data_IF_447091613847
#
_entry.id   IF_447091613847
#
_cell.length_a   1.000
_cell.length_b   1.000
_cell.length_c   1.000
_cell.angle_alpha   90.00
_cell.angle_beta   90.00
_cell.angle_gamma   90.00
#
_symmetry.space_group_name_H-M   'P 1'
#
loop_
_entity.id
_entity.type
_entity.pdbx_description
1 polymer ?
#
# COMPACT_ATOMS: atom_id res chain seq x y z
N UNK A 1 0.50 14.41 23.53
CA UNK A 1 2.05 13.22 23.30
C UNK A 1 1.84 12.58 22.04
N UNK A 2 0.87 12.39 21.73
CA UNK A 2 0.61 11.96 20.11
C UNK A 2 1.58 12.96 18.80
N UNK A 3 1.48 13.72 19.34
CA UNK A 3 2.02 14.77 18.15
C UNK A 3 3.91 15.00 18.25
N UNK A 4 4.34 14.42 19.52
CA UNK A 4 5.93 14.77 19.21
C UNK A 4 6.40 13.14 18.99
N UNK A 5 5.17 11.87 19.12
CA UNK A 5 5.80 10.65 18.56
C UNK A 5 5.60 10.48 17.32
N UNK A 6 4.84 11.45 16.69
CA UNK A 6 4.52 12.06 15.38
C UNK A 6 6.02 12.48 14.72
N UNK A 7 6.05 13.66 15.36
CA UNK A 7 7.09 14.13 14.86
C UNK A 7 8.40 13.70 14.94
N UNK A 8 8.71 12.93 15.75
CA UNK A 8 9.54 11.44 15.73
C UNK A 8 10.02 10.74 14.78
N UNK A 9 8.93 9.78 14.57
CA UNK A 9 8.98 9.44 13.35
C UNK A 9 8.69 9.95 12.05
N UNK A 10 8.25 11.20 11.64
CA UNK A 10 8.56 12.14 10.89
C UNK A 10 10.27 12.36 10.51
N UNK A 11 10.80 13.16 11.43
CA UNK A 11 12.66 13.17 11.24
C UNK A 11 13.12 11.52 11.16
N UNK A 12 12.79 10.65 11.77
CA UNK A 12 13.56 9.33 11.49
C UNK A 12 13.28 9.04 9.61
N UNK A 13 12.30 9.36 9.21
CA UNK A 13 12.13 9.22 7.72
C UNK A 13 12.37 10.26 6.78
N UNK A 14 13.09 11.27 7.75
CA UNK A 14 13.98 12.68 6.86
C UNK A 14 14.80 12.11 6.65
N UNK A 15 15.56 11.13 7.34
CA UNK A 15 16.87 10.66 7.77
C UNK A 15 17.60 9.17 6.30
N UNK A 16 16.14 9.16 5.87
CA UNK A 16 16.21 8.08 4.32
C UNK A 16 16.70 8.68 3.24
N UNK A 17 17.06 8.00 2.39
CA UNK A 17 16.91 8.07 0.85
C UNK A 17 15.94 8.68 0.21
N UNK A 18 16.11 9.16 -0.81
CA UNK A 18 14.97 9.85 -2.01
C UNK A 18 14.86 11.44 -0.89
N UNK A 19 13.56 12.08 -1.80
CA UNK A 19 13.44 12.97 -1.24
C UNK A 19 13.19 14.10 -2.52
N UNK A 20 14.01 13.87 -3.84
CA UNK A 20 13.97 14.58 -4.49
C UNK A 20 13.28 13.91 -5.81
N UNK A 21 12.57 14.39 -6.81
CA UNK A 21 12.10 13.85 -7.49
C UNK A 21 13.23 13.60 -8.79
N UNK A 22 13.35 12.52 -9.28
CA UNK A 22 14.12 11.97 -10.09
C UNK A 22 13.90 11.28 -11.66
N UNK A 23 12.08 11.17 -11.36
CA UNK A 23 11.67 10.19 -13.06
C UNK A 23 11.68 8.65 -13.09
N UNK A 24 11.22 8.23 -13.75
CA UNK A 24 11.38 7.07 -14.17
C UNK A 24 12.84 6.60 -13.94
N UNK A 25 13.30 5.44 -13.10
CA UNK A 25 15.29 4.76 -13.39
C UNK A 25 14.91 3.97 -14.83
N UNK A 26 15.83 4.48 -14.98
CA UNK A 26 16.73 3.61 -16.59
C UNK A 26 17.03 2.48 -16.08
N UNK A 27 16.83 1.70 -16.79
CA UNK A 27 16.99 0.35 -16.71
C UNK A 27 17.55 -0.35 -18.12
N UNK A 28 18.05 -1.33 -18.05
CA UNK A 28 18.75 -2.28 -19.45
C UNK A 28 17.49 -2.95 -19.67
N UNK A 29 17.55 -3.98 -20.77
CA UNK A 29 16.22 -4.41 -21.30
C UNK A 29 16.66 -6.45 -20.45
N UNK A 30 17.97 -6.43 -20.36
CA UNK A 30 18.08 -7.22 -19.09
C UNK A 30 17.68 -7.03 -17.75
N UNK A 31 17.16 -6.48 -16.78
CA UNK A 31 16.75 -5.66 -15.92
C UNK A 31 15.30 -5.45 -16.33
N UNK A 32 14.87 -5.43 -16.96
CA UNK A 32 13.80 -5.19 -17.32
C UNK A 32 12.94 -6.39 -17.34
N UNK A 33 13.29 -7.58 -18.27
CA UNK A 33 12.58 -8.79 -18.07
C UNK A 33 12.93 -9.79 -16.63
N UNK A 34 13.82 -9.39 -16.16
CA UNK A 34 13.90 -9.50 -14.92
C UNK A 34 12.96 -9.19 -14.12
N UNK A 35 12.94 -8.02 -14.09
CA UNK A 35 11.39 -7.54 -13.20
C UNK A 35 10.06 -7.65 -13.77
N UNK A 36 9.90 -8.11 -14.95
CA UNK A 36 8.94 -8.44 -15.59
C UNK A 36 8.66 -10.12 -14.72
N UNK A 37 9.54 -10.71 -14.51
CA UNK A 37 9.38 -12.12 -14.21
C UNK A 37 9.37 -11.85 -12.41
N UNK A 38 9.98 -11.21 -11.80
CA UNK A 38 9.32 -10.69 -10.20
C UNK A 38 7.77 -10.03 -10.58
N UNK A 39 7.18 -9.55 -11.41
CA UNK A 39 5.84 -9.21 -11.71
C UNK A 39 5.06 -10.19 -11.73
N UNK A 40 5.49 -11.30 -12.77
CA UNK A 40 4.33 -12.63 -13.05
C UNK A 40 4.33 -13.13 -11.78
N UNK A 41 5.59 -13.84 -11.30
CA UNK A 41 5.49 -14.33 -10.00
C UNK A 41 5.04 -13.95 -8.74
N UNK A 42 4.95 -12.66 -8.33
CA UNK A 42 4.30 -12.39 -7.32
C UNK A 42 3.36 -11.50 -7.22
N UNK A 43 3.07 -10.93 -8.46
CA UNK A 43 1.93 -9.87 -8.73
C UNK A 43 0.66 -10.86 -9.50
N UNK A 44 1.29 -11.71 -10.06
CA UNK A 44 0.03 -12.57 -10.49
C UNK A 44 -0.92 -12.53 -11.54
N UNK A 45 -1.80 -11.65 -11.11
CA UNK A 45 -2.86 -11.10 -11.91
C UNK A 45 -3.30 -9.86 -11.37
N UNK A 46 -4.63 -9.31 -12.20
CA UNK A 46 -5.17 -8.39 -11.58
C UNK A 46 -5.86 -8.48 -10.26
N UNK A 47 -6.75 -9.22 -10.08
CA UNK A 47 -7.07 -9.68 -8.78
C UNK A 47 -6.07 -10.36 -8.05
N UNK A 48 -5.34 -10.81 -8.43
CA UNK A 48 -4.23 -10.92 -6.82
C UNK A 48 -3.47 -9.66 -6.98
N UNK A 49 -3.06 -8.91 -7.67
CA UNK A 49 -2.88 -7.08 -6.97
C UNK A 49 -3.65 -6.59 -6.14
N UNK A 50 -5.08 -6.33 -6.77
CA UNK A 50 -6.02 -5.65 -6.35
C UNK A 50 -6.45 -6.38 -4.49
N UNK A 51 -5.85 -8.12 -4.47
CA UNK A 51 -5.67 -8.25 -3.51
C UNK A 51 -5.34 -7.58 -2.55
N UNK A 52 -3.21 -7.41 -2.75
CA UNK A 52 -2.30 -6.24 -2.44
C UNK A 52 -2.62 -5.45 -1.82
N UNK A 53 -3.30 -5.33 -2.46
CA UNK A 53 -3.86 -3.19 -2.16
C UNK A 53 -4.68 -3.43 -1.09
N UNK A 54 -5.74 -4.48 -1.10
CA UNK A 54 -6.54 -4.69 0.16
C UNK A 54 -5.80 -4.73 1.58
N UNK A 55 -5.18 -5.98 1.20
CA UNK A 55 -4.20 -6.16 2.38
C UNK A 55 -3.28 -4.75 3.30
N UNK A 56 -3.08 -4.11 2.00
CA UNK A 56 -2.09 -2.98 2.42
C UNK A 56 -2.96 -2.04 2.69
N UNK A 57 -4.14 -1.40 2.39
CA UNK A 57 -5.13 -0.83 2.64
C UNK A 57 -6.08 -0.95 4.07
N UNK A 58 -5.90 -2.02 4.32
CA UNK A 58 -6.26 -2.58 6.12
C UNK A 58 -5.54 -1.81 6.73
N UNK A 59 -4.15 -2.45 6.76
CA UNK A 59 -2.68 -2.07 7.41
C UNK A 59 -2.80 -0.21 7.82
N UNK A 60 -3.08 0.15 6.55
CA UNK A 60 -3.07 1.72 6.62
C UNK A 60 -4.36 2.26 7.33
N UNK A 61 -5.12 1.48 7.52
CA UNK A 61 -6.80 2.09 7.83
C UNK A 61 -6.23 1.79 9.63
N UNK A 62 -5.75 1.38 9.80
CA UNK A 62 -5.56 0.96 11.57
C UNK A 62 -4.86 2.09 11.89
N UNK A 63 -4.05 2.77 11.57
CA UNK A 63 -3.56 4.55 11.62
C UNK A 63 -4.03 5.60 11.26
N UNK A 64 -5.29 6.02 12.66
CA UNK A 64 -6.04 7.42 12.30
C UNK A 64 -5.13 8.34 11.84
N UNK A 65 -4.13 8.67 12.37
CA UNK A 65 -3.27 9.96 11.57
C UNK A 65 -3.10 10.41 10.62
N UNK A 66 -2.69 8.74 9.39
CA UNK A 66 -2.92 8.55 7.98
C UNK A 66 -3.79 9.24 7.36
N UNK A 67 -5.05 8.20 7.91
CA UNK A 67 -6.72 8.61 7.82
C UNK A 67 -6.78 9.75 7.31
N UNK A 68 -6.74 10.43 8.69
CA UNK A 68 -7.24 11.75 8.61
C UNK A 68 -6.01 13.12 7.98
N UNK A 69 -5.20 12.32 7.31
CA UNK A 69 -4.10 13.28 6.22
C UNK A 69 -4.82 12.88 4.83
N UNK A 70 -5.03 11.79 4.64
CA UNK A 70 -5.89 11.35 3.61
C UNK A 70 -7.03 12.01 3.17
N UNK A 71 -8.05 12.15 4.26
CA UNK A 71 -8.97 13.24 4.15
C UNK A 71 -9.17 14.41 3.82
N UNK A 72 -8.10 14.96 4.52
CA UNK A 72 -8.03 16.31 4.46
C UNK A 72 -7.06 16.88 2.99
N UNK A 73 -6.54 15.64 2.37
CA UNK A 73 -6.37 15.50 0.48
C UNK A 73 -7.07 15.45 -0.37
N UNK A 74 -8.13 14.54 0.29
CA UNK A 74 -9.38 14.14 -1.09
C UNK A 74 -10.71 13.60 0.29
N UNK A 75 -11.44 15.03 0.34
CA UNK A 75 -12.90 14.57 1.75
C UNK A 75 -13.56 12.80 0.95
N UNK A 76 -13.75 12.49 2.07
CA UNK A 76 -14.20 10.72 1.67
C UNK A 76 -13.13 10.02 0.95
N UNK A 77 -11.93 10.51 1.00
CA UNK A 77 -11.28 9.11 0.25
C UNK A 77 -11.37 8.20 0.25
N UNK A 78 -11.78 7.07 1.38
CA UNK A 78 -12.16 5.63 1.90
C UNK A 78 -13.70 5.56 2.25
N UNK A 79 -14.42 6.10 1.45
CA UNK A 79 -15.59 5.95 0.97
C UNK A 79 -15.56 5.01 -0.07
N UNK A 80 -16.53 3.80 0.04
CA UNK A 80 -16.79 2.35 -0.94
C UNK A 80 -16.46 2.45 -2.38
N UNK A 81 -16.66 3.69 -3.09
CA UNK A 81 -16.93 4.19 -4.31
C UNK A 81 -15.22 4.85 -4.75
N UNK A 82 -15.08 5.59 -4.15
CA UNK A 82 -13.50 6.11 -4.39
C UNK A 82 -12.25 5.41 -4.07
N UNK A 83 -12.48 4.07 -2.71
CA UNK A 83 -11.81 3.45 -1.99
C UNK A 83 -11.36 2.08 -3.62
N UNK A 84 -12.91 1.76 -3.34
CA UNK A 84 -12.62 0.85 -5.52
C UNK A 84 -11.90 1.25 -6.20
N UNK A 85 -12.09 2.90 -6.53
CA UNK A 85 -11.14 2.95 -7.38
C UNK A 85 -10.07 3.08 -6.96
N UNK A 86 -9.16 3.67 -5.96
CA UNK A 86 -8.12 3.55 -5.69
C UNK A 86 -7.60 2.15 -5.69
N UNK A 87 -8.39 1.18 -4.89
CA UNK A 87 -7.56 -0.16 -5.59
C UNK A 87 -6.99 -0.53 -6.59
N UNK A 88 -8.05 -0.15 -7.34
CA UNK A 88 -7.98 -1.10 -8.87
C UNK A 88 -6.71 -0.10 -9.40
N UNK A 89 -6.62 1.47 -9.36
CA UNK A 89 -5.41 2.24 -9.98
C UNK A 89 -4.21 2.22 -9.45
N UNK A 90 -4.04 1.90 -8.01
CA UNK A 90 -2.99 1.45 -7.55
C UNK A 90 -2.38 -0.22 -7.87
N UNK A 91 -3.53 -1.01 -7.81
CA UNK A 91 -3.09 -2.04 -8.16
C UNK A 91 -2.38 -2.32 -9.57
N UNK A 92 -2.97 -1.50 -10.50
CA UNK A 92 -2.38 -1.20 -12.27
C UNK A 92 -1.29 -0.57 -11.97
N UNK A 93 -1.22 0.33 -11.37
CA UNK A 93 0.03 1.25 -11.58
C UNK A 93 1.27 0.39 -11.19
N UNK A 94 1.10 -0.64 -10.27
CA UNK A 94 2.17 -1.38 -10.01
C UNK A 94 2.58 -2.82 -11.18
N UNK A 95 1.33 -3.11 -11.96
CA UNK A 95 2.02 -3.87 -12.52
C UNK A 95 2.16 -2.73 -13.51
N UNK A 96 2.06 -1.63 -13.80
CA UNK A 96 2.94 -0.73 -14.73
C UNK A 96 4.25 -0.28 -14.50
N UNK A 97 4.87 -0.30 -12.81
CA UNK A 97 6.36 -0.52 -12.39
C UNK A 97 6.87 -1.88 -12.90
N UNK A 98 6.10 -3.01 -12.98
CA UNK A 98 6.96 -4.50 -13.26
C UNK A 98 6.92 -4.50 -15.23
N UNK A 99 6.73 -2.88 -15.85
CA UNK A 99 6.40 -2.59 -17.17
C UNK A 99 5.26 -3.90 -17.59
N UNK A 100 4.66 -4.05 -16.86
CA UNK A 100 2.96 -4.46 -17.87
C UNK A 100 2.09 -3.43 -18.01
N UNK A 101 1.02 -3.99 -19.08
CA UNK A 101 -0.40 -3.08 -18.84
C UNK A 101 -1.64 -4.63 -19.02
N UNK A 102 -2.95 -4.27 -19.89
CA UNK A 102 -3.47 -5.69 -19.56
C UNK A 102 -4.60 -5.42 -20.80
N UNK A 103 -4.90 -6.60 -21.07
CA UNK A 103 -5.31 -6.46 -22.19
C UNK A 103 -6.89 -6.96 -21.79
N UNK A 104 -7.83 -6.82 -22.23
CA UNK A 104 -9.28 -6.44 -22.38
C UNK A 104 -10.14 -8.25 -21.54
N UNK A 105 -9.05 -8.87 -21.55
CA UNK A 105 -9.20 -10.44 -21.07
C UNK A 105 -8.23 -9.90 -19.64
N UNK A 106 -8.12 -9.05 -19.06
CA UNK A 106 -7.37 -9.23 -17.66
C UNK A 106 -5.69 -9.63 -17.58
N UNK A 107 -5.30 -9.95 -19.32
CA UNK A 107 -3.91 -10.67 -19.18
C UNK A 107 -2.98 -9.70 -19.40
N UNK A 108 -1.99 -9.87 -18.39
CA UNK A 108 -0.57 -8.65 -18.62
C UNK A 108 -0.25 -9.01 -19.46
N UNK A 109 0.12 -7.81 -20.67
CA UNK A 109 0.85 -7.56 -21.62
C UNK A 109 2.51 -6.91 -21.52
N UNK A 110 3.34 -7.46 -22.25
CA UNK A 110 4.61 -6.70 -21.69
C UNK A 110 4.60 -5.80 -22.25
N UNK A 111 5.05 -4.42 -21.21
CA UNK A 111 4.79 -3.00 -22.21
C UNK A 111 6.85 -2.69 -22.28
N UNK A 112 7.40 -2.12 -23.69
CA UNK A 112 8.48 -1.92 -23.94
C UNK A 112 8.44 -0.61 -24.01
N UNK A 113 7.80 0.50 -23.54
CA UNK A 113 8.35 1.90 -23.32
C UNK A 113 8.34 2.17 -21.54
N UNK A 114 9.25 2.88 -20.83
CA UNK A 114 9.52 3.24 -20.24
C UNK A 114 8.42 3.19 -18.86
N UNK A 115 8.59 2.82 -17.93
CA UNK A 115 7.33 2.71 -17.28
C UNK A 115 6.64 3.82 -16.30
N UNK A 116 5.47 4.51 -16.78
CA UNK A 116 5.07 5.33 -16.12
C UNK A 116 4.77 5.35 -14.99
N UNK A 117 5.84 5.79 -14.25
CA UNK A 117 6.08 6.45 -12.71
C UNK A 117 5.10 7.84 -12.96
N UNK A 118 5.28 8.12 -14.08
CA UNK A 118 3.50 8.67 -14.45
C UNK A 118 2.67 8.59 -13.12
N UNK A 119 1.95 7.69 -13.03
CA UNK A 119 0.66 7.51 -11.74
C UNK A 119 1.87 8.21 -10.73
N UNK A 120 2.30 7.41 -9.87
CA UNK A 120 3.20 8.49 -8.63
C UNK A 120 3.18 9.83 -8.89
N UNK A 121 4.01 10.10 -10.43
CA UNK A 121 4.12 11.04 -10.29
C UNK A 121 3.12 12.42 -10.26
N UNK A 122 2.21 12.04 -10.82
CA UNK A 122 0.40 12.53 -11.77
C UNK A 122 -0.25 12.25 -10.16
N UNK A 123 0.07 11.46 -9.38
CA UNK A 123 -0.75 11.38 -8.43
C UNK A 123 -0.16 12.43 -6.86
N UNK A 124 1.20 11.88 -7.14
CA UNK A 124 2.14 12.55 -6.05
C UNK A 124 2.99 13.28 -6.27
N UNK A 125 3.77 13.52 -7.41
CA UNK A 125 4.74 14.30 -7.67
C UNK A 125 4.59 15.78 -7.51
N UNK A 126 5.19 16.78 -7.34
CA UNK A 126 5.68 17.98 -7.16
C UNK A 126 4.93 18.88 -8.12
N UNK A 127 4.26 18.43 -9.11
CA UNK A 127 3.66 19.28 -10.70
C UNK A 127 2.65 20.47 -10.35
N UNK A 128 2.40 21.68 -10.26
CA UNK A 128 1.59 22.22 -10.59
C UNK A 128 1.02 21.45 -11.92
N UNK A 129 -0.38 21.66 -11.43
CA UNK A 129 -0.85 21.23 -12.77
C UNK A 129 -1.41 22.49 -13.20
N UNK A 130 -1.81 23.05 -14.58
CA UNK A 130 -1.79 24.45 -14.40
C UNK A 130 -3.53 24.06 -14.36
N UNK A 131 -3.73 25.50 -13.70
CA UNK A 131 -5.02 26.20 -13.36
C UNK A 131 -5.48 24.68 -12.63
N UNK A 132 -4.69 23.97 -11.82
CA UNK A 132 -5.29 23.83 -10.28
C UNK A 132 -5.13 23.95 -9.11
N UNK A 133 -5.91 24.03 -8.34
CA UNK A 133 -4.97 24.57 -6.79
C UNK A 133 -3.71 23.32 -6.12
N UNK A 134 -3.06 23.30 -6.06
CA UNK A 134 -2.29 22.48 -4.88
C UNK A 134 -2.30 21.38 -4.38
N UNK A 135 -2.54 20.31 -4.70
CA UNK A 135 -3.11 19.22 -3.66
C UNK A 135 -1.83 19.15 -2.65
N UNK A 136 -2.68 19.07 -1.13
CA UNK A 136 -1.47 18.29 -0.54
C UNK A 136 -0.65 17.18 -0.56
N UNK A 137 0.60 17.02 -0.59
CA UNK A 137 1.43 15.87 -0.75
C UNK A 137 0.96 14.98 0.59
N UNK A 138 0.92 13.62 0.64
CA UNK A 138 0.77 12.63 1.72
C UNK A 138 2.06 13.08 2.00
N UNK A 139 2.54 12.50 3.61
CA UNK A 139 3.41 12.89 3.76
C UNK A 139 4.52 11.76 4.02
N UNK A 140 6.12 11.56 3.89
CA UNK A 140 6.86 10.89 3.97
C UNK A 140 6.46 9.64 4.86
N UNK A 141 6.36 10.06 6.02
CA UNK A 141 6.38 9.10 6.72
C UNK A 141 4.52 7.98 6.23
N UNK A 142 3.67 8.66 5.71
CA UNK A 142 2.58 7.97 5.67
C UNK A 142 3.02 6.98 4.16
N UNK A 143 3.63 7.64 3.36
CA UNK A 143 3.72 7.03 2.19
C UNK A 143 4.99 5.81 2.54
N UNK A 144 6.21 6.59 3.24
CA UNK A 144 7.24 4.87 3.65
C UNK A 144 6.24 3.45 4.31
N UNK A 145 5.85 3.86 5.36
CA UNK A 145 4.55 2.89 5.97
C UNK A 145 3.64 2.58 4.97
N UNK A 146 2.91 3.16 3.84
CA UNK A 146 2.31 2.51 2.38
C UNK A 146 2.70 1.59 2.16
N UNK A 147 3.73 1.92 1.24
CA UNK A 147 4.89 1.10 0.75
C UNK A 147 5.47 -0.11 1.33
N UNK A 148 5.74 0.00 2.56
CA UNK A 148 6.29 -0.85 3.55
C UNK A 148 4.90 -2.43 3.62
N UNK A 149 3.82 -1.59 3.77
CA UNK A 149 2.78 -2.47 4.01
C UNK A 149 2.09 -3.77 2.73
N UNK A 150 2.57 -2.38 1.06
CA UNK A 150 2.31 -3.57 0.20
C UNK A 150 3.28 -4.76 -0.29
N UNK A 151 4.60 -4.21 0.12
CA UNK A 151 5.67 -5.05 0.13
C UNK A 151 5.68 -6.48 1.06
N UNK A 152 5.02 -5.50 2.64
CA UNK A 152 4.53 -7.37 2.98
C UNK A 152 3.13 -8.19 2.64
N UNK A 153 2.49 -6.99 2.54
CA UNK A 153 1.08 -7.73 1.55
C UNK A 153 1.88 -8.86 0.44
N UNK A 154 2.35 -8.38 -0.40
CA UNK A 154 3.29 -9.71 -1.73
C UNK A 154 3.94 -10.44 -0.99
N UNK A 155 4.67 -10.04 0.41
CA UNK A 155 5.71 -11.70 0.78
C UNK A 155 4.42 -12.30 1.32
N UNK A 156 3.43 -11.75 2.15
CA UNK A 156 2.80 -12.55 2.82
C UNK A 156 1.98 -13.42 2.24
N UNK A 157 1.37 -13.10 0.94
CA UNK A 157 0.50 -13.58 -0.17
C UNK A 157 1.43 -14.51 -0.90
N UNK A 158 2.39 -14.48 -1.34
CA UNK A 158 3.49 -15.37 -1.75
C UNK A 158 3.39 -16.41 -1.22
N UNK A 159 4.37 -16.19 0.45
CA UNK A 159 4.64 -17.21 1.14
C UNK A 159 3.00 -17.86 1.41
N UNK A 160 2.14 -17.71 1.50
CA UNK A 160 0.59 -18.77 2.11
C UNK A 160 0.59 -19.72 0.16
N UNK A 161 0.99 -19.34 -0.78
CA UNK A 161 1.22 -19.45 -1.62
C UNK A 161 2.38 -20.97 -1.97
N UNK A 162 3.32 -21.16 -1.26
CA UNK A 162 4.49 -21.77 -1.03
C UNK A 162 5.43 -21.31 -1.66
N UNK A 163 5.79 -19.91 -2.30
CA UNK A 163 6.67 -19.04 -2.51
C UNK A 163 7.83 -18.40 -1.58
N UNK A 164 8.98 -18.61 -0.94
CA UNK A 164 9.64 -18.23 -0.23
C UNK A 164 11.05 -18.24 -0.57
N UNK A 165 11.07 -17.41 -1.72
CA UNK A 165 12.69 -17.25 -2.68
C UNK A 165 12.84 -15.81 -1.65
N UNK A 166 13.78 -15.55 -0.93
CA UNK A 166 14.66 -14.46 0.07
C UNK A 166 15.19 -13.45 -1.04
N UNK A 167 15.53 -14.03 -2.67
CA UNK A 167 16.10 -13.29 -3.33
C UNK A 167 15.20 -12.73 -4.38
N UNK A 168 14.16 -12.94 -4.50
CA UNK A 168 12.82 -12.26 -5.09
C UNK A 168 12.06 -11.47 -4.27
N UNK A 169 11.94 -11.32 -2.67
CA UNK A 169 11.92 -11.10 -2.12
C UNK A 169 12.69 -9.49 -2.37
N UNK A 170 13.68 -10.05 -2.11
CA UNK A 170 15.43 -8.50 -2.23
C UNK A 170 15.09 -7.58 -3.36
N UNK A 171 14.96 -8.60 -4.50
CA UNK A 171 14.80 -7.77 -5.87
C UNK A 171 13.54 -6.79 -6.06
N UNK A 172 12.28 -7.45 -5.39
CA UNK A 172 11.25 -7.24 -5.69
C UNK A 172 11.10 -5.79 -4.39
N UNK A 173 12.10 -5.82 -3.40
CA UNK A 173 11.83 -4.45 -2.53
C UNK A 173 12.56 -3.58 -3.07
N UNK A 174 13.88 -3.95 -3.60
CA UNK A 174 14.80 -2.76 -3.85
C UNK A 174 14.06 -1.85 -5.09
N UNK A 175 13.38 -2.58 -5.71
CA UNK A 175 12.61 -1.98 -7.06
C UNK A 175 11.57 -1.30 -6.62
N UNK A 176 10.83 -1.43 -5.67
CA UNK A 176 9.70 -0.71 -5.18
C UNK A 176 10.22 0.47 -4.18
N UNK A 177 11.28 0.52 -3.34
CA UNK A 177 12.28 1.48 -2.76
C UNK A 177 12.81 2.89 -3.73
N UNK A 178 13.73 1.94 -5.04
CA UNK A 178 14.01 3.19 -5.50
C UNK A 178 12.92 3.63 -6.71
N UNK A 179 11.82 3.37 -6.96
CA UNK A 179 11.04 4.25 -7.54
C UNK A 179 9.90 4.77 -6.60
N UNK A 180 9.98 4.63 -5.18
CA UNK A 180 9.65 5.59 -4.25
C UNK A 180 10.56 6.94 -4.03
N UNK A 181 11.73 6.37 -3.79
CA UNK A 181 12.50 7.78 -3.97
C UNK A 181 12.91 8.57 -5.21
N UNK A 182 12.77 7.67 -6.45
CA UNK A 182 12.38 8.80 -7.28
C UNK A 182 11.32 9.33 -7.73
N UNK A 183 10.04 8.84 -7.03
CA UNK A 183 9.33 9.91 -7.24
C UNK A 183 9.45 10.67 -5.89
N UNK A 184 10.44 11.06 -5.31
CA UNK A 184 10.64 12.57 -4.57
C UNK A 184 10.47 11.89 -3.07
N UNK A 185 9.89 11.00 -2.84
CA UNK A 185 9.57 10.40 -1.54
C UNK A 185 11.25 9.76 -0.53
N UNK A 186 10.65 9.75 0.58
CA UNK A 186 11.99 9.07 0.99
C UNK A 186 11.67 7.71 1.75
N UNK A 187 12.65 7.12 1.45
CA UNK A 187 12.34 5.01 1.71
C UNK A 187 13.62 4.34 2.21
N UNK A 188 13.81 4.13 3.03
CA UNK A 188 14.99 2.95 3.31
C UNK A 188 15.41 2.03 2.40
N UNK A 189 16.39 1.75 1.87
CA UNK A 189 17.36 1.01 1.00
C UNK A 189 17.52 -0.43 1.90
N UNK A 190 17.36 -0.90 3.36
CA UNK A 190 17.64 -1.24 4.45
C UNK A 190 16.31 -1.97 4.69
N UNK A 191 15.52 -2.95 3.78
CA UNK A 191 14.13 -3.63 4.48
C UNK A 191 14.43 -4.14 5.99
N UNK A 192 15.12 -4.14 6.82
CA UNK A 192 15.06 -4.22 8.04
C UNK A 192 14.51 -2.63 8.88
N UNK A 193 15.38 -1.68 8.04
CA UNK A 193 14.61 -0.02 8.91
C UNK A 193 13.08 -0.13 8.03
N UNK A 194 12.63 -0.73 7.01
CA UNK A 194 11.25 -0.46 6.72
C UNK A 194 10.38 -1.22 7.64
N UNK A 195 11.07 -2.69 8.08
CA UNK A 195 10.03 -2.73 9.06
C UNK A 195 10.14 -2.60 10.38
N UNK A 196 11.34 -2.26 10.59
CA UNK A 196 11.40 -1.19 12.39
C UNK A 196 10.48 -0.02 12.07
N UNK A 197 10.66 0.89 10.99
CA UNK A 197 9.56 2.05 11.09
C UNK A 197 8.23 1.27 11.00
N UNK A 198 7.54 0.05 10.11
CA UNK A 198 6.24 -0.33 10.18
C UNK A 198 6.05 -0.76 12.04
N UNK A 199 6.85 -1.01 12.21
CA UNK A 199 6.45 -1.46 14.14
C UNK A 199 6.02 -0.43 14.68
N UNK A 200 7.17 0.53 14.74
CA UNK A 200 7.22 1.80 15.57
C UNK A 200 5.72 2.52 15.23
N UNK A 201 5.48 2.73 14.23
CA UNK A 201 4.01 3.17 13.56
C UNK A 201 3.13 2.07 13.81
N UNK A 202 2.84 1.40 14.37
CA UNK A 202 1.78 0.60 15.04
C UNK A 202 1.61 0.89 16.28
N UNK A 203 3.09 0.37 16.93
CA UNK A 203 3.08 0.74 18.23
C UNK A 203 2.45 2.01 19.25
N UNK A 204 2.72 3.36 17.84
CA UNK A 204 2.69 4.38 18.63
C UNK A 204 1.63 5.42 17.98
N UNK A 205 1.38 5.09 16.61
CA UNK A 205 0.19 5.51 16.27
C UNK A 205 -0.97 4.47 15.73
N UNK A 206 -1.17 3.08 16.21
CA UNK A 206 -2.32 2.65 16.02
C UNK A 206 -3.05 3.18 17.07
N UNK A 207 -4.78 3.00 16.81
CA UNK A 207 -5.65 3.53 17.37
C UNK A 207 -6.85 2.92 17.20
N UNK A 208 -7.63 2.98 18.26
CA UNK A 208 -9.34 3.14 18.12
C UNK A 208 -9.85 4.65 17.91
N UNK A 209 -10.08 4.40 16.50
CA UNK A 209 -10.69 5.74 15.76
C UNK A 209 -11.83 5.09 15.11
N UNK A 210 -13.06 5.99 15.65
CA UNK A 210 -14.36 5.01 14.88
C UNK A 210 -14.20 5.60 13.16
N UNK A 211 -13.61 6.33 12.64
CA UNK A 211 -12.68 6.65 11.03
C UNK A 211 -12.00 5.20 10.58
N UNK A 212 -11.63 4.66 11.42
CA UNK A 212 -10.35 3.67 11.17
C UNK A 212 -12.19 2.13 10.78
N UNK A 213 -12.60 2.41 11.88
CA UNK A 213 -13.85 1.43 11.90
C UNK A 213 -14.55 1.32 10.27
N UNK A 214 -14.92 2.79 10.43
CA UNK A 214 -15.57 2.40 9.07
C UNK A 214 -14.87 2.50 7.73
N UNK A 215 -13.52 2.50 7.61
CA UNK A 215 -12.97 2.35 5.97
C UNK A 215 -12.69 0.93 6.46
N UNK A 216 -12.55 -0.31 7.78
CA UNK A 216 -12.12 -1.50 7.46
C UNK A 216 -13.59 -1.78 6.85
N UNK A 217 -14.62 -1.24 7.61
CA UNK A 217 -16.21 -2.16 6.88
C UNK A 217 -15.77 -1.38 5.16
N UNK A 218 -16.15 -0.54 4.65
CA UNK A 218 -15.53 0.28 3.18
C UNK A 218 -14.79 -0.67 2.36
N UNK A 219 -13.57 -1.39 3.34
CA UNK A 219 -12.94 -2.27 2.67
C UNK A 219 -13.12 -3.69 2.55
N UNK A 220 -13.81 -4.03 3.29
CA UNK A 220 -14.63 -5.53 3.15
C UNK A 220 -15.33 -5.16 1.65
N UNK A 221 -16.10 -3.99 2.24
CA UNK A 221 -17.48 -4.14 0.92
C UNK A 221 -16.62 -3.43 -0.53
N UNK A 222 -15.48 -3.04 -0.32
CA UNK A 222 -15.04 -3.19 -1.79
C UNK A 222 -14.13 -4.44 -2.13
N UNK A 223 -13.92 -5.29 -1.54
CA UNK A 223 -13.47 -6.89 -1.62
C UNK A 223 -14.78 -7.59 -2.18
N UNK A 224 -15.99 -7.19 -1.87
CA UNK A 224 -17.08 -7.65 -2.21
C UNK A 224 -17.36 -7.28 -3.52
N UNK A 225 -17.25 -6.40 -4.23
CA UNK A 225 -17.72 -5.37 -5.22
C UNK A 225 -16.26 -5.81 -6.32
N UNK A 226 -15.45 -6.23 -5.89
CA UNK A 226 -14.31 -6.73 -6.52
C UNK A 226 -14.41 -8.33 -7.08
N UNK A 227 -15.20 -9.29 -6.41
CA UNK A 227 -15.59 -10.82 -6.58
C UNK A 227 -14.18 -10.81 -5.77
N UNK A 228 -13.37 -10.71 -4.52
CA UNK A 228 -12.65 -11.22 -3.94
C UNK A 228 -12.65 -11.87 -3.17
N UNK A 229 -12.53 -12.92 -2.22
CA UNK A 229 -12.74 -13.76 -1.34
C UNK A 229 -11.93 -13.54 -0.57
N UNK A 230 -12.00 -11.93 0.59
CA UNK A 230 -11.41 -11.54 1.61
C UNK A 230 -12.27 -11.42 2.66
N UNK A 231 -11.88 -12.63 4.23
CA UNK A 231 -12.43 -12.41 5.03
C UNK A 231 -12.06 -11.54 5.97
N UNK A 232 -12.16 -11.16 7.32
CA UNK A 232 -11.66 -10.46 8.66
C UNK A 232 -10.79 -10.82 9.18
N UNK A 233 -10.86 -12.59 8.98
CA UNK A 233 -9.88 -13.24 9.53
C UNK A 233 -8.68 -13.19 9.07
N UNK A 234 -8.40 -13.18 7.33
CA UNK A 234 -7.66 -13.13 6.53
C UNK A 234 -6.51 -11.46 6.65
N UNK A 235 -7.49 -10.49 6.85
CA UNK A 235 -6.89 -9.17 6.97
C UNK A 235 -6.46 -9.68 8.54
N UNK A 236 -6.99 -9.87 9.58
CA UNK A 236 -6.50 -10.19 10.80
C UNK A 236 -5.26 -10.58 11.02
N UNK A 237 -4.80 -12.04 10.01
CA UNK A 237 -3.78 -12.20 9.87
C UNK A 237 -2.42 -11.48 9.72
N UNK A 238 -2.87 -10.47 8.85
CA UNK A 238 -1.72 -9.82 8.23
C UNK A 238 -1.35 -8.55 9.05
N UNK A 239 -2.02 -7.88 9.55
CA UNK A 239 -1.79 -6.89 10.24
C UNK A 239 -0.86 -6.94 11.23
N UNK A 240 -0.14 -5.73 11.43
CA UNK A 240 0.75 -5.61 12.89
C UNK A 240 0.01 -6.09 14.13
N UNK A 241 0.76 -6.20 15.11
CA UNK A 241 0.21 -6.20 16.57
C UNK A 241 -0.69 -5.69 17.01
N UNK A 242 -0.84 -3.96 17.11
CA UNK A 242 -1.56 -3.13 17.46
C UNK A 242 -2.92 -2.86 16.86
N UNK A 243 -2.60 -2.62 15.54
CA UNK A 243 -3.72 -2.61 14.41
C UNK A 243 -4.36 -3.78 14.28
N UNK A 244 -4.05 -5.51 14.23
CA UNK A 244 -4.48 -5.95 14.70
C UNK A 244 -5.44 -6.22 16.17
N UNK A 245 -5.06 -5.73 17.18
CA UNK A 245 -5.56 -5.58 17.74
C UNK A 245 -7.09 -5.53 18.03
N UNK A 246 -6.68 -3.55 17.63
CA UNK A 246 -7.76 -2.90 17.46
C UNK A 246 -8.78 -3.42 16.09
N UNK A 247 -8.54 -3.98 15.41
CA UNK A 247 -9.46 -4.88 14.00
C UNK A 247 -10.02 -5.82 15.07
N UNK A 248 -9.61 -6.45 15.65
CA UNK A 248 -10.38 -7.78 16.09
C UNK A 248 -11.23 -7.30 17.35
N UNK A 249 -11.10 -6.14 17.81
CA UNK A 249 -11.89 -5.92 18.63
C UNK A 249 -13.57 -4.92 18.03
N UNK A 250 -12.81 -4.82 16.96
CA UNK A 250 -14.35 -3.76 16.27
C UNK A 250 -15.22 -4.66 15.05
N UNK A 251 -13.88 -5.30 14.43
CA UNK A 251 -14.71 -6.44 13.64
C UNK A 251 -14.57 -7.80 13.38
N UNK A 252 -14.69 -8.38 14.23
CA UNK A 252 -14.94 -9.77 15.23
C UNK A 252 -15.63 -9.83 16.09
N UNK A 253 -15.94 -9.07 16.90
CA UNK A 253 -16.78 -9.31 17.95
C UNK A 253 -18.29 -9.21 18.19
N UNK A 254 -18.10 -8.88 16.47
CA UNK A 254 -19.79 -8.71 16.50
C UNK A 254 -19.98 -9.89 15.74
N UNK A 255 -19.23 -11.12 15.66
CA UNK A 255 -19.76 -12.34 14.78
C UNK A 255 -20.06 -13.39 16.22
N UNK A 256 -20.28 -13.24 17.37
CA UNK A 256 -20.26 -13.75 18.23
C UNK A 256 -21.45 -13.45 19.52
N UNK A 257 -22.26 -12.64 19.06
CA UNK A 257 -23.65 -12.01 19.47
C UNK A 257 -24.82 -12.31 18.75
N UNK A 258 -25.05 -14.11 18.59
CA UNK A 258 -26.20 -14.56 17.51
C UNK A 258 -26.57 -15.38 18.77
N UNK A 259 -27.03 -15.01 20.09
CA UNK A 259 -27.88 -15.27 21.21
C UNK A 259 -29.60 -15.77 20.44
N UNK A 260 -30.23 -16.85 20.07
CA UNK A 260 -31.34 -16.77 19.61
C UNK A 260 -31.72 -16.39 20.82
N UNK A 261 -33.18 -15.79 20.54
CA UNK A 261 -33.86 -15.12 22.09
C UNK A 261 -34.80 -16.31 22.12
N UNK A 262 -35.41 -16.55 22.97
CA UNK A 262 -36.47 -17.63 23.44
C UNK A 262 -37.92 -17.34 23.10
#
# INVERSE_FOLDING_TARGET
MTDELFQRLQRWVESFEGGTFEGPPEVTDEEREHLRTVGLTLWRSRKHSQTIMLHAYAALFGIPPFIKEAHRRQPGRFSTDILFHAVQNTASNLWQAFYFDFDEHDRPIPRTIVPLTGVLNVLHGPQPIPDAPPRPRISDLAMAFFVSQIIRAVEHLACRQGIQDEKLFEHHYRHLARLVQRAGYRFPNDRRQADALALEVDAHLAGDDSECFACWRNLLRVAERLDIPLSAGQIAAFLLPNERRYFEAVMLAKSSSATPLP
#
